data_IF_603474429882
#
_entry.id   IF_603474429882
#
_cell.length_a   1.000
_cell.length_b   1.000
_cell.length_c   1.000
_cell.angle_alpha   90.00
_cell.angle_beta   90.00
_cell.angle_gamma   90.00
#
_symmetry.space_group_name_H-M   'P 1'
#
loop_
_entity.id
_entity.type
_entity.pdbx_description
1 polymer ?
#
# COMPACT_ATOMS: atom_id res chain seq x y z
N UNK A 1 2.37 6.67 -14.51
CA UNK A 1 3.05 6.14 -13.48
C UNK A 1 2.15 5.09 -12.63
N UNK A 2 2.80 3.81 -12.48
CA UNK A 2 2.03 2.98 -11.75
C UNK A 2 2.41 3.02 -9.79
N UNK A 3 1.51 2.91 -9.19
CA UNK A 3 1.21 3.53 -7.60
C UNK A 3 1.65 1.74 -6.82
N UNK A 4 2.82 2.40 -5.53
CA UNK A 4 2.99 1.23 -4.75
C UNK A 4 2.35 2.08 -3.60
N UNK A 5 1.04 1.26 -3.16
CA UNK A 5 0.19 1.25 -1.80
C UNK A 5 0.94 0.31 -0.78
N UNK A 6 1.92 1.10 0.39
CA UNK A 6 2.26 0.46 1.48
C UNK A 6 1.94 0.99 2.49
N UNK A 7 0.61 1.35 2.72
CA UNK A 7 -0.13 1.95 4.13
C UNK A 7 -1.97 1.64 3.32
N UNK A 8 -2.61 0.97 4.41
CA UNK A 8 -3.96 0.72 3.53
C UNK A 8 -4.75 1.91 4.30
N UNK A 9 -4.58 2.63 5.58
CA UNK A 9 -5.26 3.98 6.00
C UNK A 9 -4.99 4.65 4.91
N UNK A 10 -3.92 4.83 4.55
CA UNK A 10 -3.31 6.30 3.83
C UNK A 10 -3.92 6.03 1.98
N UNK A 11 -4.21 4.88 1.66
CA UNK A 11 -4.87 4.51 0.22
C UNK A 11 -5.96 4.91 0.59
N UNK A 12 -6.70 4.54 1.55
CA UNK A 12 -8.00 5.43 2.29
C UNK A 12 -8.39 6.74 1.80
N UNK A 13 -7.53 7.37 2.52
CA UNK A 13 -7.35 8.54 2.40
C UNK A 13 -7.36 9.66 1.38
N UNK A 14 -6.38 8.55 0.45
CA UNK A 14 -5.94 9.51 -0.66
C UNK A 14 -7.14 9.08 -1.96
N UNK A 15 -7.83 8.11 -1.36
CA UNK A 15 -9.03 8.02 -2.42
C UNK A 15 -10.01 9.09 -2.16
N UNK A 16 -10.08 9.08 -0.70
CA UNK A 16 -11.11 10.49 -0.48
C UNK A 16 -10.74 11.68 -0.87
N UNK A 17 -9.43 12.05 -0.87
CA UNK A 17 -8.55 12.93 -1.47
C UNK A 17 -8.92 13.38 -3.27
N UNK A 18 -9.36 12.25 -3.73
CA UNK A 18 -9.12 11.53 -5.09
C UNK A 18 -8.03 11.81 -5.46
N UNK A 19 -6.44 11.62 -4.73
CA UNK A 19 -5.52 11.27 -5.36
C UNK A 19 -5.22 10.45 -6.01
N UNK A 20 -6.23 9.10 -5.90
CA UNK A 20 -5.90 7.42 -5.89
C UNK A 20 -7.25 7.79 -6.53
N UNK A 21 -7.17 7.16 -7.82
CA UNK A 21 -8.42 6.40 -8.10
C UNK A 21 -8.48 5.30 -8.51
N UNK A 22 -10.14 4.69 -9.38
CA UNK A 22 -10.16 3.46 -9.57
C UNK A 22 -9.19 2.91 -10.67
N UNK A 23 -8.62 3.40 -11.63
CA UNK A 23 -7.74 3.25 -12.58
C UNK A 23 -6.17 3.39 -11.65
N UNK A 24 -5.83 4.10 -11.05
CA UNK A 24 -4.40 3.52 -10.20
C UNK A 24 -4.67 2.56 -9.38
N UNK A 25 -5.68 2.18 -8.89
CA UNK A 25 -5.56 0.45 -7.97
C UNK A 25 -5.98 -0.25 -9.13
N UNK A 26 -6.22 -0.02 -10.30
CA UNK A 26 -6.23 -1.76 -11.55
C UNK A 26 -4.89 -1.80 -11.40
N UNK A 27 -3.72 -1.26 -11.26
CA UNK A 27 -2.45 -1.81 -12.12
C UNK A 27 -1.67 -1.34 -10.64
N UNK A 28 -2.02 -1.16 -9.59
CA UNK A 28 -1.34 -0.77 -7.78
C UNK A 28 -0.53 -2.45 -7.61
N UNK A 29 0.55 -1.60 -6.97
CA UNK A 29 0.87 -2.95 -6.21
C UNK A 29 0.77 -2.58 -4.76
N UNK A 30 0.55 -3.38 -3.65
CA UNK A 30 0.06 -3.49 -2.56
C UNK A 30 0.87 -4.17 -1.96
N UNK A 31 1.46 -3.14 -0.67
CA UNK A 31 2.17 -4.18 0.14
C UNK A 31 1.86 -3.60 1.70
N UNK A 32 0.97 -4.03 2.41
CA UNK A 32 0.49 -3.98 3.32
C UNK A 32 0.53 -4.31 4.95
N UNK A 33 1.35 -3.54 5.74
CA UNK A 33 1.33 -3.78 7.03
C UNK A 33 0.19 -4.34 8.21
N UNK A 34 -1.28 -4.45 7.24
CA UNK A 34 -1.66 -5.19 7.78
C UNK A 34 -1.88 -6.48 7.67
N UNK A 35 -2.91 -7.34 8.33
CA UNK A 35 -3.06 -9.00 7.77
C UNK A 35 -4.33 -8.63 6.79
N UNK A 36 -4.46 -9.52 6.03
CA UNK A 36 -5.48 -9.48 4.64
C UNK A 36 -6.82 -9.69 5.05
N UNK A 37 -7.15 -9.96 6.52
CA UNK A 37 -8.66 -9.91 6.74
C UNK A 37 -8.88 -8.50 7.49
N UNK A 38 -8.14 -8.18 7.86
CA UNK A 38 -8.16 -6.70 8.15
C UNK A 38 -8.54 -5.53 7.17
N UNK A 39 -7.99 -5.51 6.01
CA UNK A 39 -8.04 -4.62 4.45
C UNK A 39 -9.40 -4.94 4.28
N UNK A 40 -9.68 -6.42 4.27
CA UNK A 40 -10.72 -6.96 3.36
C UNK A 40 -12.02 -6.96 3.88
N UNK A 41 -12.29 -6.59 5.60
CA UNK A 41 -12.81 -6.62 6.26
C UNK A 41 -12.95 -6.10 7.15
N UNK A 42 -12.68 -4.85 7.83
CA UNK A 42 -12.51 -4.34 8.69
C UNK A 42 -13.31 -4.07 9.86
N UNK A 43 -14.17 -4.94 9.57
CA UNK A 43 -15.46 -4.59 10.71
C UNK A 43 -15.37 -5.64 11.97
N UNK A 44 -14.36 -6.41 11.66
CA UNK A 44 -14.25 -7.87 12.44
C UNK A 44 -12.97 -7.67 13.28
N UNK A 45 -12.25 -6.59 13.60
CA UNK A 45 -11.32 -6.36 14.39
C UNK A 45 -11.06 -4.79 14.92
N UNK A 46 -10.78 -4.35 16.05
CA UNK A 46 -10.66 -3.25 17.40
C UNK A 46 -10.06 -1.95 16.55
N UNK A 47 -9.85 -1.84 15.16
CA UNK A 47 -9.74 -0.74 14.39
C UNK A 47 -10.16 -1.05 13.21
N UNK A 48 -11.44 0.30 13.03
CA UNK A 48 -12.15 -0.10 11.93
C UNK A 48 -11.61 1.29 11.04
N UNK A 49 -10.84 1.02 10.08
CA UNK A 49 -10.30 2.69 9.31
C UNK A 49 -11.58 3.07 8.59
N UNK A 50 -12.44 2.05 7.73
CA UNK A 50 -13.45 2.77 7.32
C UNK A 50 -14.48 3.66 7.95
N UNK A 51 -14.39 3.22 9.32
CA UNK A 51 -15.15 4.53 10.39
C UNK A 51 -14.52 5.73 10.31
N UNK A 52 -13.36 5.62 10.66
CA UNK A 52 -12.44 7.05 9.71
C UNK A 52 -12.53 7.92 9.35
N UNK A 53 -12.72 7.44 8.06
CA UNK A 53 -13.24 8.36 6.65
C UNK A 53 -14.53 8.47 6.34
N UNK A 54 -15.42 7.67 6.84
CA UNK A 54 -16.70 7.99 7.26
C UNK A 54 -16.71 8.98 7.99
N UNK A 55 -16.61 9.35 9.28
CA UNK A 55 -16.41 11.00 9.58
C UNK A 55 -16.23 12.00 8.51
N UNK A 56 -15.42 11.80 7.11
CA UNK A 56 -15.56 12.95 6.85
C UNK A 56 -16.22 13.12 5.18
N UNK A 57 -16.70 12.04 4.79
CA UNK A 57 -17.37 11.81 3.45
C UNK A 57 -19.15 10.71 3.53
N UNK A 58 -18.90 10.41 5.01
CA UNK A 58 -20.51 9.96 5.20
C UNK A 58 -19.70 8.12 4.50
N UNK A 59 -21.02 7.62 5.87
CA UNK A 59 -20.90 5.89 5.44
C UNK A 59 -20.85 5.51 4.51
N UNK A 60 -21.75 5.46 3.39
CA UNK A 60 -21.95 5.04 1.79
C UNK A 60 -21.24 5.11 1.20
N UNK A 61 -20.09 6.39 1.44
CA UNK A 61 -19.47 6.80 0.49
C UNK A 61 -17.88 6.13 1.06
N UNK A 62 -17.56 5.67 2.31
CA UNK A 62 -16.90 5.31 3.23
C UNK A 62 -16.38 3.99 2.55
N UNK A 63 -17.40 3.12 2.58
CA UNK A 63 -18.39 1.45 2.19
C UNK A 63 -18.04 1.51 0.45
N UNK A 64 -18.66 2.28 0.00
CA UNK A 64 -17.59 2.80 -1.23
C UNK A 64 -16.49 2.17 -1.90
N UNK A 65 -15.69 3.37 -1.09
CA UNK A 65 -14.45 3.09 -1.45
C UNK A 65 -13.75 1.95 -0.92
N UNK A 66 -14.11 1.61 0.10
CA UNK A 66 -13.62 0.11 0.37
C UNK A 66 -13.86 -0.72 -0.33
N UNK A 67 -15.12 -0.24 -0.99
CA UNK A 67 -15.50 -1.78 -1.98
C UNK A 67 -14.43 -1.93 -3.26
N UNK A 68 -14.23 -0.58 -3.61
CA UNK A 68 -13.51 -0.64 -4.54
C UNK A 68 -12.08 -0.94 -4.29
N UNK A 69 -11.25 -0.58 -3.36
CA UNK A 69 -9.81 -0.91 -3.28
C UNK A 69 -10.25 -3.01 -2.80
N UNK A 70 -11.04 -3.47 -2.33
CA UNK A 70 -11.34 -4.52 -2.22
C UNK A 70 -11.47 -5.60 -3.38
N UNK A 71 -12.22 -4.91 -4.27
CA UNK A 71 -12.05 -5.45 -5.46
C UNK A 71 -11.07 -5.46 -6.21
N UNK A 72 -10.44 -4.26 -5.96
CA UNK A 72 -8.68 -4.54 -6.62
C UNK A 72 -7.49 -5.07 -6.11
N UNK A 73 -7.74 -5.71 -4.85
CA UNK A 73 -6.89 -6.28 -4.29
C UNK A 73 -6.96 -8.06 -4.91
N UNK A 74 -8.34 -8.60 -4.78
CA UNK A 74 -8.74 -9.83 -5.30
C UNK A 74 -8.00 -9.85 -6.78
N UNK A 75 -7.89 -8.97 -7.44
CA UNK A 75 -7.55 -9.08 -8.82
C UNK A 75 -5.96 -8.89 -8.84
N UNK A 76 -5.50 -7.73 -7.51
CA UNK A 76 -4.07 -7.74 -7.24
C UNK A 76 -3.18 -9.09 -6.87
N UNK A 77 -3.89 -10.21 -5.56
CA UNK A 77 -3.52 -11.24 -5.01
C UNK A 77 -3.45 -12.37 -6.51
N UNK A 78 -4.27 -12.37 -7.53
CA UNK A 78 -4.15 -13.17 -8.34
C UNK A 78 -3.11 -13.45 -9.44
N UNK A 79 -2.54 -11.66 -9.62
CA UNK A 79 -1.84 -11.66 -10.24
C UNK A 79 -0.24 -11.35 -9.94
N UNK A 80 -0.45 -11.65 -8.43
CA UNK A 80 1.02 -10.88 -7.43
C UNK A 80 1.58 -9.93 -7.27
N UNK A 81 0.28 -8.95 -7.03
CA UNK A 81 0.41 -7.85 -6.82
C UNK A 81 -0.03 -7.23 -5.36
N UNK A 82 0.22 -8.18 -4.93
CA UNK A 82 -0.36 -8.20 -3.14
C UNK A 82 0.00 -9.08 -2.23
N UNK A 83 0.68 -8.30 -1.37
CA UNK A 83 1.36 -8.50 -0.50
C UNK A 83 0.50 -8.34 1.09
N UNK A 84 0.51 -9.24 2.52
CA UNK A 84 -0.10 -8.70 3.24
C UNK A 84 0.99 -9.49 4.43
N UNK A 85 0.48 -8.89 5.65
CA UNK A 85 1.46 -8.93 6.46
C UNK A 85 0.98 -10.52 7.48
N UNK A 86 2.35 -11.35 7.19
CA UNK A 86 2.10 -12.82 7.92
C UNK A 86 2.59 -13.14 9.42
N UNK A 87 2.74 -12.22 10.33
CA UNK A 87 3.40 -11.99 10.80
C UNK A 87 4.06 -10.48 11.82
N UNK A 88 4.28 -10.60 12.76
CA UNK A 88 4.25 -8.86 13.25
C UNK A 88 4.82 -7.90 12.54
N UNK A 89 5.96 -8.31 11.87
CA UNK A 89 7.11 -7.19 10.99
C UNK A 89 6.42 -6.92 9.34
N UNK A 90 6.77 -5.86 9.21
CA UNK A 90 7.10 -5.20 7.93
C UNK A 90 8.91 -5.36 7.79
N UNK A 91 9.17 -5.49 6.57
CA UNK A 91 10.62 -5.60 5.91
C UNK A 91 10.52 -4.80 4.92
N UNK A 92 11.84 -4.80 4.52
CA UNK A 92 11.90 -3.87 3.33
C UNK A 92 12.78 -5.41 2.25
N UNK A 93 13.17 -6.60 2.89
CA UNK A 93 13.16 -7.59 2.43
C UNK A 93 11.46 -8.16 1.41
N UNK A 94 10.21 -8.48 2.33
CA UNK A 94 9.41 -8.58 2.26
C UNK A 94 9.18 -7.57 0.92
N UNK A 95 8.83 -6.57 1.08
CA UNK A 95 8.83 -5.66 -0.16
C UNK A 95 9.56 -5.66 -1.01
N UNK A 96 10.38 -5.69 -1.05
CA UNK A 96 11.83 -6.43 -2.77
C UNK A 96 11.39 -7.52 -3.04
N UNK A 97 10.50 -8.58 -2.63
CA UNK A 97 10.09 -9.55 -3.27
C UNK A 97 9.24 -9.24 -4.27
N UNK A 98 8.11 -8.71 -3.54
CA UNK A 98 7.03 -8.31 -4.15
C UNK A 98 7.12 -7.41 -4.96
N UNK A 99 7.92 -6.32 -5.18
CA UNK A 99 8.34 -5.30 -6.45
C UNK A 99 9.53 -5.85 -7.56
N UNK A 100 10.08 -6.66 -7.32
CA UNK A 100 10.81 -7.60 -7.77
C UNK A 100 10.21 -8.54 -8.97
N UNK A 101 9.29 -9.32 -8.08
CA UNK A 101 8.26 -9.98 -9.12
C UNK A 101 7.38 -9.30 -9.81
N UNK A 102 7.40 -7.57 -9.90
CA UNK A 102 6.12 -6.66 -10.67
C UNK A 102 7.41 -6.40 -11.41
N UNK A 103 8.43 -6.78 -11.66
CA UNK A 103 9.64 -5.86 -12.78
C UNK A 103 10.37 -4.64 -12.10
N UNK A 104 9.92 -4.41 -11.39
CA UNK A 104 10.92 -2.98 -10.47
C UNK A 104 12.58 -3.57 -10.26
N UNK A 105 13.40 -3.37 -9.72
CA UNK A 105 14.98 -3.38 -9.26
C UNK A 105 14.30 -3.56 -7.89
N UNK A 106 15.44 -4.38 -6.90
CA UNK A 106 15.57 -4.28 -5.53
C UNK A 106 15.97 -2.73 -5.12
N UNK A 107 14.84 -2.53 -3.49
CA UNK A 107 15.29 -1.47 -2.95
C UNK A 107 16.30 -1.39 -2.35
N UNK A 108 17.44 -1.08 -2.48
CA UNK A 108 18.63 -1.41 -1.99
C UNK A 108 18.57 -0.73 -0.89
N UNK A 109 19.53 -1.50 0.23
CA UNK A 109 19.72 -0.78 1.87
C UNK A 109 20.60 0.03 2.19
N UNK A 110 20.96 0.23 1.10
CA UNK A 110 22.23 1.96 1.25
C UNK A 110 22.21 2.45 -0.28
N UNK A 111 21.38 3.48 -0.18
CA UNK A 111 21.64 4.55 -1.07
C UNK A 111 22.57 5.93 -0.87
N UNK A 112 23.18 6.34 -1.76
CA UNK A 112 24.03 7.40 -1.47
C UNK A 112 23.10 7.96 -0.49
N UNK A 113 23.98 8.75 0.40
CA UNK A 113 23.03 9.61 1.52
C UNK A 113 22.26 9.11 2.19
N UNK A 114 21.55 7.83 2.41
CA UNK A 114 21.49 6.78 3.06
C UNK A 114 22.22 5.71 3.65
N UNK A 115 22.84 6.10 5.15
CA UNK A 115 23.49 5.11 5.61
C UNK A 115 22.56 4.14 6.68
N UNK A 116 22.30 3.02 6.09
CA UNK A 116 21.43 1.75 6.99
C UNK A 116 20.07 1.11 6.41
N UNK A 117 19.69 0.31 6.25
CA UNK A 117 18.84 -0.43 6.19
C UNK A 117 17.61 0.24 6.93
N UNK A 118 17.86 0.55 8.17
CA UNK A 118 17.01 0.69 9.37
C UNK A 118 15.84 -0.09 9.76
N UNK A 119 14.64 0.76 10.49
CA UNK A 119 13.61 0.28 10.61
C UNK A 119 12.73 0.39 9.13
N UNK A 120 11.78 -0.55 9.05
CA UNK A 120 11.03 -0.04 7.66
C UNK A 120 10.40 0.90 7.82
N UNK A 121 10.10 1.63 7.03
CA UNK A 121 9.39 3.03 7.20
C UNK A 121 8.84 3.13 6.04
N UNK A 122 7.60 3.87 5.57
CA UNK A 122 7.07 4.22 4.75
C UNK A 122 7.82 5.48 3.96
N UNK A 123 8.09 6.34 4.50
CA UNK A 123 9.28 7.28 3.83
C UNK A 123 10.70 6.80 3.50
N UNK A 124 11.27 5.80 3.98
CA UNK A 124 12.52 5.05 3.77
C UNK A 124 12.19 4.15 2.67
N UNK A 125 10.51 4.48 2.18
CA UNK A 125 9.97 3.28 0.79
C UNK A 125 10.25 4.26 -0.48
N UNK A 126 9.71 5.27 -0.40
CA UNK A 126 9.87 6.70 -0.89
C UNK A 126 11.14 7.09 -1.58
N UNK A 127 12.22 7.13 -0.77
CA UNK A 127 13.65 7.82 -0.97
C UNK A 127 14.08 6.69 -1.76
N UNK A 128 13.88 5.76 -1.56
CA UNK A 128 14.58 4.38 -2.10
C UNK A 128 14.54 4.74 -3.30
N UNK A 129 12.93 4.43 -3.55
CA UNK A 129 12.24 4.31 -4.83
C UNK A 129 12.86 5.60 -6.03
N UNK A 130 12.71 6.83 -5.60
CA UNK A 130 13.75 8.27 -5.59
C UNK A 130 14.48 7.88 -5.85
N UNK A 131 15.60 7.57 -5.50
CA UNK A 131 16.88 7.37 -5.40
C UNK A 131 17.20 6.41 -6.64
N UNK A 132 16.33 5.61 -6.92
CA UNK A 132 16.67 4.56 -7.75
C UNK A 132 16.14 5.18 -9.34
N UNK A 133 15.03 6.38 -9.38
CA UNK A 133 14.73 6.76 -10.46
C UNK A 133 13.33 6.12 -11.07
N UNK A 134 12.72 5.38 -10.14
CA UNK A 134 11.75 4.10 -10.52
C UNK A 134 10.59 4.95 -11.04
N UNK A 135 9.63 4.58 -12.28
CA UNK A 135 8.65 5.06 -12.41
C UNK A 135 6.93 4.47 -11.45
N UNK A 136 7.70 4.91 -10.08
CA UNK A 136 6.73 4.10 -8.63
C UNK A 136 6.08 4.66 -8.07
N UNK A 137 4.99 5.50 -7.76
CA UNK A 137 4.72 6.43 -6.82
C UNK A 137 4.27 5.85 -5.72
N UNK A 138 5.00 6.21 -4.44
CA UNK A 138 4.35 5.10 -3.08
C UNK A 138 3.76 6.49 -2.39
N UNK A 139 2.39 5.74 -1.88
CA UNK A 139 1.54 5.91 -1.24
C UNK A 139 1.40 5.38 0.17
N UNK A 140 1.66 6.36 1.02
CA UNK A 140 1.20 5.93 2.39
C UNK A 140 0.88 6.73 3.45
N UNK A 141 0.82 7.82 2.79
CA UNK A 141 -0.10 9.79 3.42
C UNK A 141 0.34 11.08 3.37
#
# INVERSE_FOLDING_TARGET
>A
MRKLFVSFTGLLQEMVNGRVTKEDLADGIFSFGCMREHALRPWEDETNEVEWIARDVGDERAKEIHAQIVEALWVAEAHGRAQYRTDESNSYEKLNVLIVANGYPELPCSVEGLHDCGAYSYSGVEDRVRALGLELEVVYY
#
